data_IF_687423781747
#
_entry.id   IF_687423781747
#
_cell.length_a   1.000
_cell.length_b   1.000
_cell.length_c   1.000
_cell.angle_alpha   90.00
_cell.angle_beta   90.00
_cell.angle_gamma   90.00
#
_symmetry.space_group_name_H-M   'P 1'
#
loop_
_entity.id
_entity.type
_entity.pdbx_description
1 polymer ?
#
# COMPACT_ATOMS: atom_id res chain seq x y z
N UNK A 1 -24.09 4.72 -2.83
CA UNK A 1 -24.32 3.87 -1.77
C UNK A 1 -25.51 3.83 -0.85
N UNK A 2 -26.02 3.12 -1.08
CA UNK A 2 -27.29 3.13 0.04
C UNK A 2 -26.93 2.74 1.90
N UNK A 3 -25.81 2.84 2.22
CA UNK A 3 -25.67 2.49 3.74
C UNK A 3 -24.47 3.26 4.14
N UNK A 4 -23.51 4.83 2.92
CA UNK A 4 -22.69 4.90 3.61
C UNK A 4 -22.74 6.23 3.14
N UNK A 5 -22.12 7.09 4.23
CA UNK A 5 -22.29 8.51 3.64
C UNK A 5 -21.41 8.92 3.15
N UNK A 6 -21.29 10.02 2.60
CA UNK A 6 -19.77 10.63 1.24
C UNK A 6 -18.76 10.85 2.43
N UNK A 7 -18.84 11.18 3.62
CA UNK A 7 -17.88 11.54 5.02
C UNK A 7 -17.60 10.41 5.30
N UNK A 8 -18.35 9.13 5.54
CA UNK A 8 -17.59 7.80 5.71
C UNK A 8 -16.88 7.11 4.77
N UNK A 9 -16.73 7.84 3.43
CA UNK A 9 -16.24 6.94 2.09
C UNK A 9 -14.76 8.12 2.22
N UNK A 10 -15.28 9.40 2.67
CA UNK A 10 -13.69 9.87 2.50
C UNK A 10 -12.90 9.73 3.66
N UNK A 11 -13.41 9.57 5.10
CA UNK A 11 -12.62 9.01 5.86
C UNK A 11 -12.25 7.45 5.63
N UNK A 12 -12.19 6.39 4.83
CA UNK A 12 -12.31 5.15 4.62
C UNK A 12 -11.11 5.51 3.57
N UNK A 13 -11.31 6.58 2.40
CA UNK A 13 -9.92 6.51 1.27
C UNK A 13 -8.76 7.35 2.02
N UNK A 14 -8.81 8.64 2.99
CA UNK A 14 -7.87 8.96 4.26
C UNK A 14 -7.09 8.03 4.86
N UNK A 15 -8.06 7.49 5.01
CA UNK A 15 -7.09 6.04 6.23
C UNK A 15 -6.72 4.71 5.57
N UNK A 16 -7.02 4.49 4.89
CA UNK A 16 -6.42 3.79 3.46
C UNK A 16 -5.15 4.38 3.13
N UNK A 17 -5.04 5.17 2.41
CA UNK A 17 -3.93 6.20 2.28
C UNK A 17 -2.50 6.46 3.09
N UNK A 18 -3.48 6.72 4.33
CA UNK A 18 -2.20 7.00 5.29
C UNK A 18 -2.24 5.45 6.00
N UNK A 19 -2.23 4.43 5.82
CA UNK A 19 -1.79 2.97 5.89
C UNK A 19 -1.13 2.60 4.58
N UNK A 20 -1.51 2.78 3.83
CA UNK A 20 -0.42 2.04 2.48
C UNK A 20 0.60 2.95 2.76
N UNK A 21 0.98 4.04 2.90
CA UNK A 21 2.06 4.82 2.87
C UNK A 21 2.87 4.54 3.69
N UNK A 22 2.09 4.06 5.28
CA UNK A 22 3.03 3.53 6.33
C UNK A 22 3.50 1.98 5.71
N UNK A 23 2.73 1.52 5.49
CA UNK A 23 3.63 0.62 4.95
C UNK A 23 4.42 -0.05 3.83
N UNK A 24 4.28 1.12 2.81
CA UNK A 24 5.05 1.86 2.25
C UNK A 24 6.74 1.97 2.35
N UNK A 25 6.59 2.71 3.34
CA UNK A 25 7.83 3.45 4.04
C UNK A 25 8.63 2.40 4.98
N UNK A 26 7.92 1.64 5.28
CA UNK A 26 8.89 0.56 6.31
C UNK A 26 8.95 -0.76 4.89
N UNK A 27 8.53 -0.75 4.18
CA UNK A 27 8.63 -1.93 2.85
C UNK A 27 10.27 -1.85 2.36
N UNK A 28 10.87 -2.55 2.47
CA UNK A 28 12.20 -2.92 1.90
C UNK A 28 11.68 -2.75 0.29
N UNK A 29 11.04 -3.87 -0.42
CA UNK A 29 10.47 -3.87 -1.29
C UNK A 29 9.92 -2.92 -2.31
N UNK A 30 9.41 -1.93 -1.34
CA UNK A 30 8.83 -0.77 -1.67
C UNK A 30 10.04 0.59 -2.24
N UNK A 31 11.05 0.57 -1.88
CA UNK A 31 12.28 1.28 -1.81
C UNK A 31 12.70 0.23 -3.38
N UNK A 32 13.15 -0.86 -3.42
CA UNK A 32 13.44 -1.86 -4.28
C UNK A 32 12.50 -1.32 -6.01
N UNK A 33 11.49 -1.49 -5.53
CA UNK A 33 10.46 -0.90 -6.83
C UNK A 33 10.58 0.31 -6.75
N UNK A 34 11.14 1.33 -6.71
CA UNK A 34 11.63 2.72 -6.68
C UNK A 34 12.67 3.08 -7.16
N UNK A 35 13.70 2.30 -7.17
CA UNK A 35 15.13 2.01 -7.86
C UNK A 35 15.12 1.31 -8.93
N UNK A 36 13.75 0.80 -9.32
CA UNK A 36 13.97 0.27 -10.61
C UNK A 36 13.84 -1.07 -11.00
N UNK A 37 14.15 -1.78 -9.17
CA UNK A 37 14.73 -3.02 -9.40
C UNK A 37 13.00 -3.73 -9.57
N UNK A 38 13.84 -4.80 -10.89
CA UNK A 38 12.53 -5.93 -11.16
C UNK A 38 12.18 -6.66 -9.62
N UNK A 39 11.29 -6.72 -9.39
CA UNK A 39 10.46 -6.97 -8.10
C UNK A 39 10.16 -8.85 -8.05
N UNK A 40 9.71 -8.59 -9.70
CA UNK A 40 9.74 -10.24 -10.25
C UNK A 40 11.17 -11.22 -10.42
N UNK A 41 12.07 -10.36 -10.35
CA UNK A 41 13.34 -11.25 -10.06
C UNK A 41 13.80 -11.85 -8.97
N UNK A 42 13.09 -10.96 -7.41
CA UNK A 42 13.03 -11.62 -6.02
C UNK A 42 12.94 -12.79 -6.03
N UNK A 43 14.03 -13.67 -5.41
CA UNK A 43 13.51 -15.30 -4.67
C UNK A 43 12.86 -14.52 -3.71
N UNK A 44 11.93 -14.83 -3.68
CA UNK A 44 10.75 -15.02 -2.37
C UNK A 44 11.09 -16.04 -1.57
N UNK A 45 10.61 -15.74 -0.45
CA UNK A 45 11.24 -16.70 0.55
C UNK A 45 9.72 -17.81 0.80
N UNK A 46 9.78 -19.24 -0.14
CA UNK A 46 9.47 -20.42 -0.27
C UNK A 46 8.53 -21.11 1.03
N UNK A 47 7.46 -20.48 1.55
CA UNK A 47 6.96 -21.01 2.72
C UNK A 47 6.83 -22.83 2.42
#
# INVERSE_FOLDING_TARGET
GRFNTDEQVDYTIKRMIEIVTKLREMSPLYEMAKEGVDLKSVQWAAH
#
